data_IF_339725482623
#
_entry.id   IF_339725482623
#
_cell.length_a   1.000
_cell.length_b   1.000
_cell.length_c   1.000
_cell.angle_alpha   90.00
_cell.angle_beta   90.00
_cell.angle_gamma   90.00
#
_symmetry.space_group_name_H-M   'P 1'
#
loop_
_entity.id
_entity.type
_entity.pdbx_description
1 polymer ?
#
# COMPACT_ATOMS: atom_id res chain seq x y z
N UNK A 1 -4.85 -1.11 -16.33
CA UNK A 1 -3.79 -2.27 -16.90
C UNK A 1 -4.45 -3.41 -16.11
N UNK A 2 -4.48 -4.30 -17.35
CA UNK A 2 -4.67 -5.62 -17.09
C UNK A 2 -3.52 -6.44 -17.59
N UNK A 3 -2.97 -6.29 -16.11
CA UNK A 3 -1.14 -7.04 -16.03
C UNK A 3 -1.78 -8.47 -15.57
N UNK A 4 -1.65 -9.54 -15.77
CA UNK A 4 -1.62 -11.22 -15.56
C UNK A 4 -0.66 -11.49 -14.19
N UNK A 5 -0.50 -10.42 -13.58
CA UNK A 5 0.76 -10.42 -12.50
C UNK A 5 -0.14 -10.33 -11.34
N UNK A 6 -0.06 -11.63 -10.34
CA UNK A 6 -0.57 -11.02 -9.12
C UNK A 6 0.49 -10.08 -7.85
N UNK A 7 -0.21 -9.17 -7.50
CA UNK A 7 0.18 -8.72 -6.07
C UNK A 7 0.58 -8.96 -5.20
N UNK A 8 1.12 -9.51 -4.28
CA UNK A 8 1.55 -9.78 -2.75
C UNK A 8 1.71 -8.87 -1.96
N UNK A 9 1.44 -8.47 -0.34
CA UNK A 9 1.83 -7.58 -0.22
C UNK A 9 2.58 -8.42 1.24
N UNK A 10 3.90 -8.25 1.66
CA UNK A 10 4.85 -9.14 2.25
C UNK A 10 4.91 -7.99 3.59
N UNK A 11 5.01 -8.26 4.85
CA UNK A 11 5.00 -7.93 6.16
C UNK A 11 6.26 -7.90 6.88
N UNK A 12 6.71 -8.66 6.84
CA UNK A 12 8.18 -8.84 7.09
C UNK A 12 9.85 -9.29 5.99
N UNK A 13 10.90 -8.76 6.24
CA UNK A 13 11.81 -9.01 5.36
C UNK A 13 11.94 -10.44 5.06
N UNK A 14 12.00 -11.26 5.77
CA UNK A 14 12.07 -12.44 5.53
C UNK A 14 11.28 -13.76 4.89
N UNK A 15 9.85 -12.73 4.90
CA UNK A 15 8.88 -13.29 3.69
C UNK A 15 8.98 -12.75 2.54
N UNK A 16 9.90 -11.61 2.19
CA UNK A 16 9.50 -11.20 1.00
C UNK A 16 10.87 -11.89 0.46
N UNK A 17 12.01 -12.58 1.27
CA UNK A 17 13.12 -12.71 0.78
C UNK A 17 12.47 -14.34 0.36
N UNK A 18 12.11 -15.18 1.33
CA UNK A 18 11.42 -16.42 0.70
C UNK A 18 10.70 -16.25 -0.18
N UNK A 19 9.78 -14.96 -0.14
CA UNK A 19 8.93 -15.34 -1.80
C UNK A 19 9.92 -14.75 -3.22
N UNK A 20 10.78 -14.26 -3.10
CA UNK A 20 11.53 -13.81 -4.02
C UNK A 20 12.52 -15.32 -4.40
N UNK A 21 12.66 -16.04 -3.34
CA UNK A 21 13.29 -17.44 -3.75
C UNK A 21 12.41 -18.59 -4.65
N UNK A 22 10.79 -18.12 -4.75
CA UNK A 22 10.15 -18.75 -5.34
C UNK A 22 10.20 -19.06 -6.92
N UNK A 23 9.86 -19.94 -7.86
CA UNK A 23 10.30 -20.19 -8.85
C UNK A 23 9.11 -21.36 -9.44
N UNK A 24 8.17 -21.57 -8.75
CA UNK A 24 6.64 -22.95 -8.94
C UNK A 24 5.70 -22.26 -8.00
N UNK A 25 4.50 -22.80 -8.43
CA UNK A 25 3.34 -22.56 -7.31
C UNK A 25 2.73 -23.66 -7.92
N UNK A 26 2.89 -24.84 -6.86
CA UNK A 26 2.51 -26.29 -7.11
C UNK A 26 3.14 -26.70 -8.29
N UNK A 27 2.98 -27.05 -9.55
CA UNK A 27 3.53 -27.60 -10.69
C UNK A 27 4.12 -26.71 -12.05
N UNK A 28 3.31 -25.05 -11.78
CA UNK A 28 3.62 -24.32 -12.48
C UNK A 28 4.48 -23.65 -12.28
N UNK A 29 5.58 -22.96 -13.03
CA UNK A 29 6.43 -22.09 -13.23
C UNK A 29 6.24 -20.96 -13.04
N UNK A 30 6.54 -19.85 -12.00
CA UNK A 30 6.40 -18.77 -11.95
C UNK A 30 7.83 -17.45 -11.32
N UNK A 31 7.71 -16.63 -11.96
CA UNK A 31 8.68 -15.59 -11.55
C UNK A 31 8.03 -14.19 -10.65
N UNK A 32 9.12 -14.31 -9.52
CA UNK A 32 8.35 -13.48 -8.36
C UNK A 32 9.75 -12.03 -8.73
N UNK A 33 9.62 -10.94 -8.48
CA UNK A 33 10.40 -9.78 -8.99
C UNK A 33 10.11 -8.75 -7.90
N UNK A 34 10.88 -7.83 -7.64
CA UNK A 34 10.40 -6.99 -6.56
C UNK A 34 9.89 -5.60 -7.40
N UNK A 35 8.40 -5.21 -7.13
CA UNK A 35 7.80 -4.46 -7.90
C UNK A 35 8.27 -2.58 -7.09
N UNK A 36 9.52 -2.17 -8.80
CA UNK A 36 10.27 -1.11 -8.03
C UNK A 36 9.37 0.22 -7.72
N UNK A 37 7.99 0.21 -7.75
CA UNK A 37 7.07 1.35 -7.10
C UNK A 37 6.46 1.14 -6.08
N UNK A 38 6.28 0.10 -5.42
CA UNK A 38 5.62 -0.16 -4.75
C UNK A 38 6.08 -0.50 -3.54
N UNK A 39 7.95 -0.54 -3.26
CA UNK A 39 8.39 -1.01 -2.43
C UNK A 39 8.47 0.29 -1.41
N UNK A 40 7.98 1.31 -1.41
CA UNK A 40 7.12 1.99 0.17
C UNK A 40 5.79 1.71 0.38
N UNK A 41 5.33 1.06 1.25
CA UNK A 41 4.02 0.82 1.90
C UNK A 41 3.32 2.48 1.82
N UNK A 42 2.82 2.69 0.68
CA UNK A 42 2.19 3.98 0.93
C UNK A 42 0.38 3.20 0.98
N UNK A 43 0.25 3.18 1.93
CA UNK A 43 -0.79 2.66 2.72
C UNK A 43 -2.16 4.01 2.29
N UNK A 44 -3.11 3.27 1.70
CA UNK A 44 -3.88 4.26 0.90
C UNK A 44 -5.29 3.94 2.03
N UNK A 45 -5.43 4.83 3.04
CA UNK A 45 -6.58 4.34 3.76
C UNK A 45 -7.99 5.44 3.18
N UNK A 46 -8.80 5.25 2.44
CA UNK A 46 -10.08 6.35 2.96
C UNK A 46 -10.69 5.53 3.69
N UNK A 47 -11.83 6.63 4.63
CA UNK A 47 -12.74 6.87 5.33
C UNK A 47 -13.64 8.51 5.62
N UNK A 48 -14.71 8.58 5.42
CA UNK A 48 -15.51 9.47 5.89
C UNK A 48 -15.31 10.66 6.87
N UNK A 49 -14.41 10.03 7.86
CA UNK A 49 -13.98 10.83 8.79
C UNK A 49 -12.46 11.64 8.49
N UNK A 50 -12.32 11.12 7.51
CA UNK A 50 -10.93 11.68 7.01
C UNK A 50 -10.89 12.89 6.54
N UNK A 51 -11.87 13.91 6.15
CA UNK A 51 -12.74 15.13 6.28
C UNK A 51 -12.13 15.47 7.26
N UNK A 52 -12.23 15.48 8.60
CA UNK A 52 -12.01 16.11 9.85
C UNK A 52 -11.21 16.20 10.50
N UNK A 53 -9.88 15.11 10.48
CA UNK A 53 -8.70 14.81 10.85
C UNK A 53 -7.89 15.85 9.84
N UNK A 54 -6.78 16.47 10.45
CA UNK A 54 -5.78 17.15 10.11
C UNK A 54 -4.63 15.96 9.46
N UNK A 55 -3.74 16.21 8.10
CA UNK A 55 -2.43 15.11 8.14
C UNK A 55 -1.45 15.60 9.26
N UNK A 56 -1.18 16.19 9.88
CA UNK A 56 -0.28 16.21 11.02
C UNK A 56 -0.84 15.19 12.78
N UNK A 57 -2.67 15.34 12.45
CA UNK A 57 -2.92 14.31 13.66
C UNK A 57 -2.95 12.83 13.12
N UNK A 58 -2.79 12.86 11.72
CA UNK A 58 -3.16 11.61 11.02
C UNK A 58 -1.04 10.73 11.54
N UNK A 59 -0.40 11.53 11.26
CA UNK A 59 1.12 11.39 11.55
C UNK A 59 1.23 10.99 12.88
N UNK A 60 0.78 11.82 13.70
CA UNK A 60 0.68 11.64 15.68
C UNK A 60 0.35 10.01 15.62
N UNK A 61 -1.10 10.39 14.84
CA UNK A 61 -2.34 9.05 15.93
C UNK A 61 -1.69 7.50 15.28
N UNK A 62 -0.96 7.43 14.03
CA UNK A 62 -0.11 6.48 13.42
C UNK A 62 1.71 6.15 13.37
N UNK A 63 2.17 7.21 14.80
CA UNK A 63 3.31 7.04 14.80
C UNK A 63 3.75 5.73 14.76
N UNK A 64 3.24 4.63 16.03
CA UNK A 64 3.37 3.98 16.32
C UNK A 64 3.56 2.18 15.14
N UNK A 65 2.86 2.85 14.13
CA UNK A 65 2.92 1.98 12.82
C UNK A 65 3.88 2.40 12.02
N UNK A 66 4.88 3.72 12.40
CA UNK A 66 6.28 4.02 11.59
C UNK A 66 5.49 4.82 10.33
N UNK A 67 4.79 5.44 10.52
CA UNK A 67 4.37 6.73 9.78
C UNK A 67 4.98 7.80 9.89
N UNK A 68 5.73 8.59 8.57
CA UNK A 68 6.54 9.34 9.13
C UNK A 68 5.98 10.74 8.49
N UNK A 69 5.08 10.51 7.52
CA UNK A 69 4.07 11.54 6.60
C UNK A 69 2.58 10.96 5.84
N UNK A 70 1.64 11.94 6.16
CA UNK A 70 0.55 11.97 5.45
C UNK A 70 0.39 13.02 4.52
N UNK A 71 -0.38 12.67 3.06
CA UNK A 71 -0.43 13.74 2.03
C UNK A 71 -1.98 13.10 1.96
N UNK A 72 -2.90 13.87 2.00
CA UNK A 72 -3.88 13.95 1.34
C UNK A 72 -4.79 13.79 0.14
N UNK A 73 -5.37 13.44 -0.33
CA UNK A 73 -5.44 13.25 -1.97
C UNK A 73 -6.76 12.81 -2.17
N UNK A 74 -7.29 13.54 -3.29
CA UNK A 74 -8.75 13.55 -3.15
C UNK A 74 -9.47 12.97 -4.29
N UNK A 75 -10.05 11.39 -4.43
CA UNK A 75 -10.31 10.99 -5.59
C UNK A 75 -12.12 11.06 -6.36
N UNK A 76 -11.73 11.58 -7.31
CA UNK A 76 -13.16 11.91 -7.96
C UNK A 76 -14.03 10.70 -8.53
N UNK A 77 -15.15 10.22 -7.76
CA UNK A 77 -15.57 8.60 -8.16
C UNK A 77 -17.11 9.01 -8.59
N UNK A 78 -17.67 8.52 -9.79
CA UNK A 78 -19.11 8.95 -9.52
C UNK A 78 -19.62 10.62 -9.75
N UNK A 79 -18.57 11.56 -9.90
CA UNK A 79 -19.09 12.70 -9.44
C UNK A 79 -19.01 13.31 -8.25
N UNK A 80 -18.62 11.90 -7.36
CA UNK A 80 -18.31 12.59 -5.82
C UNK A 80 -16.63 12.52 -5.43
N UNK A 81 -16.36 13.63 -4.66
CA UNK A 81 -15.13 13.55 -4.05
C UNK A 81 -14.78 12.80 -3.23
N UNK A 82 -14.11 11.89 -2.84
CA UNK A 82 -13.45 10.91 -1.92
C UNK A 82 -12.53 10.96 -1.04
N UNK A 83 -12.08 12.09 0.22
CA UNK A 83 -10.90 12.15 0.45
C UNK A 83 -10.03 10.51 0.92
N UNK A 84 -9.08 10.83 0.27
CA UNK A 84 -7.69 9.30 0.74
C UNK A 84 -6.45 9.98 1.65
N UNK A 85 -5.90 9.30 2.53
CA UNK A 85 -4.82 9.68 2.88
C UNK A 85 -4.22 8.82 2.55
N UNK A 86 -2.58 9.07 2.15
CA UNK A 86 -1.61 8.07 1.64
C UNK A 86 -0.64 8.41 2.69
N UNK A 87 0.02 7.30 3.46
CA UNK A 87 0.97 7.26 4.50
C UNK A 87 2.42 6.96 4.07
N UNK A 88 3.67 7.38 4.20
CA UNK A 88 4.73 7.31 3.99
C UNK A 88 5.68 7.32 5.13
#
# INVERSE_FOLDING_TARGET
>A
MKSDDLLVESSSLKQSEQLLSITKFGDIPITVNAHVSLNYIKRVMSSDEFWMVSDTEFVSELEAQKVIAARRITLKRDGQFIPIVMSY
#
